data_IF_536823838595
#
_entry.id   IF_536823838595
#
_cell.length_a   1.000
_cell.length_b   1.000
_cell.length_c   1.000
_cell.angle_alpha   90.00
_cell.angle_beta   90.00
_cell.angle_gamma   90.00
#
_symmetry.space_group_name_H-M   'P 1'
#
loop_
_entity.id
_entity.type
_entity.pdbx_description
1 polymer ?
#
# COMPACT_ATOMS: atom_id res chain seq x y z
N UNK A 1 -2.87 13.89 9.94
CA UNK A 1 -3.96 14.18 8.80
C UNK A 1 -4.69 12.93 8.56
N UNK A 2 -5.50 12.88 8.29
CA UNK A 2 -6.24 11.53 7.93
C UNK A 2 -5.96 10.90 6.19
N UNK A 3 -5.68 9.94 5.95
CA UNK A 3 -5.06 9.44 5.13
C UNK A 3 -7.02 8.96 4.09
N UNK A 4 -7.64 9.06 3.28
CA UNK A 4 -8.29 9.06 2.18
C UNK A 4 -7.94 7.95 1.55
N UNK A 5 -9.18 6.52 1.29
CA UNK A 5 -8.89 5.59 0.40
C UNK A 5 -10.44 6.03 -0.84
N UNK A 6 -9.74 5.97 -1.72
CA UNK A 6 -11.17 5.86 -3.06
C UNK A 6 -11.26 4.83 -3.74
N UNK A 7 -12.74 4.47 -3.77
CA UNK A 7 -12.77 3.39 -4.36
C UNK A 7 -13.85 4.21 -5.67
N UNK A 8 -14.13 3.81 -6.88
CA UNK A 8 -14.55 4.56 -8.21
C UNK A 8 -14.93 3.57 -9.24
N UNK A 9 -15.74 3.61 -10.21
CA UNK A 9 -16.04 2.93 -10.87
C UNK A 9 -15.19 3.30 -12.09
N UNK A 10 -14.53 2.86 -13.26
CA UNK A 10 -13.88 2.96 -14.07
C UNK A 10 -14.58 4.30 -15.05
N UNK A 11 -15.87 4.32 -14.93
CA UNK A 11 -16.81 5.09 -15.89
C UNK A 11 -16.12 6.54 -15.63
N UNK A 12 -15.58 6.69 -14.22
CA UNK A 12 -15.55 8.25 -14.02
C UNK A 12 -13.83 8.62 -13.82
N UNK A 13 -13.06 7.40 -13.77
CA UNK A 13 -11.34 7.59 -13.90
C UNK A 13 -11.14 8.71 -14.79
N UNK A 14 -11.48 9.11 -15.68
CA UNK A 14 -11.14 9.69 -16.76
C UNK A 14 -11.26 11.07 -16.29
N UNK A 15 -12.20 11.38 -15.67
CA UNK A 15 -12.88 12.51 -15.44
C UNK A 15 -12.05 13.09 -13.89
N UNK A 16 -11.89 11.85 -12.87
CA UNK A 16 -11.11 12.68 -11.60
C UNK A 16 -10.06 11.81 -11.91
N UNK A 17 -9.13 11.49 -12.67
CA UNK A 17 -7.65 11.38 -12.11
C UNK A 17 -6.80 12.39 -12.20
N UNK A 18 -6.94 13.44 -12.59
CA UNK A 18 -5.88 14.41 -12.66
C UNK A 18 -6.64 15.35 -11.03
N UNK A 19 -7.46 15.16 -10.71
CA UNK A 19 -7.77 15.75 -9.36
C UNK A 19 -7.96 15.15 -8.13
N UNK A 20 -7.54 13.97 -8.22
CA UNK A 20 -6.97 12.48 -7.50
C UNK A 20 -5.83 12.65 -7.29
N UNK A 21 -4.99 12.91 -8.21
CA UNK A 21 -3.55 12.67 -8.40
C UNK A 21 -2.78 14.07 -7.72
N UNK A 22 -3.55 15.40 -7.79
CA UNK A 22 -2.95 16.47 -6.60
C UNK A 22 -3.95 16.64 -5.16
N UNK A 23 -4.68 15.76 -5.32
CA UNK A 23 -5.74 15.84 -3.70
C UNK A 23 -4.37 15.05 -2.48
N UNK A 24 -3.90 16.09 -2.37
CA UNK A 24 -2.71 15.34 -1.03
C UNK A 24 -3.46 14.21 -0.26
N UNK A 25 -4.63 14.26 0.31
CA UNK A 25 -5.09 13.46 0.98
C UNK A 25 -5.33 12.34 0.72
N UNK A 26 -5.84 11.92 -0.88
CA UNK A 26 -6.00 10.26 -1.14
C UNK A 26 -4.46 9.66 -1.56
N UNK A 27 -4.55 9.06 -0.95
CA UNK A 27 -3.41 8.29 -0.64
C UNK A 27 -3.18 6.77 -1.87
N UNK A 28 -4.48 6.54 -1.83
CA UNK A 28 -4.68 5.14 -2.69
C UNK A 28 -5.91 5.06 -3.41
N UNK A 29 -5.87 5.02 -4.55
CA UNK A 29 -7.56 4.48 -4.92
C UNK A 29 -7.24 3.39 -5.97
N UNK A 30 -8.49 2.66 -6.08
CA UNK A 30 -8.98 1.26 -6.05
C UNK A 30 -10.07 1.44 -7.44
N UNK A 31 -10.21 0.45 -8.68
CA UNK A 31 -11.18 1.12 -9.96
C UNK A 31 -11.84 -0.45 -9.49
N UNK A 32 -13.17 -0.12 -10.07
CA UNK A 32 -14.12 -1.32 -10.11
C UNK A 32 -14.36 -0.93 -11.35
N UNK A 33 -14.01 -2.03 -12.01
CA UNK A 33 -13.95 -2.12 -13.54
C UNK A 33 -14.15 -3.51 -14.17
N UNK A 34 -14.76 -4.31 -14.68
CA UNK A 34 -14.71 -5.34 -15.67
C UNK A 34 -14.07 -5.44 -16.82
N UNK A 35 -13.34 -4.57 -17.22
CA UNK A 35 -12.06 -4.31 -18.06
C UNK A 35 -10.52 -3.89 -17.14
N UNK A 36 -9.77 -5.00 -16.76
CA UNK A 36 -8.68 -4.42 -16.54
C UNK A 36 -7.40 -4.09 -17.22
N UNK A 37 -7.88 -4.11 -18.62
CA UNK A 37 -6.82 -3.78 -19.63
C UNK A 37 -6.29 -2.80 -19.55
N UNK A 38 -7.01 -1.36 -18.82
CA UNK A 38 -6.59 0.08 -18.90
C UNK A 38 -5.97 0.46 -17.51
N UNK A 39 -5.73 -0.57 -16.95
CA UNK A 39 -5.34 -0.42 -15.65
C UNK A 39 -4.00 -0.15 -15.61
N UNK A 40 -2.86 -0.05 -16.52
CA UNK A 40 -1.52 0.27 -16.79
C UNK A 40 -1.74 1.44 -17.08
N UNK A 41 -2.47 1.80 -18.23
CA UNK A 41 -2.62 3.61 -18.84
C UNK A 41 -3.20 4.04 -17.45
N UNK A 42 -4.18 3.93 -16.79
CA UNK A 42 -4.74 4.57 -15.48
C UNK A 42 -3.51 5.01 -14.44
N UNK A 43 -2.70 3.95 -14.12
CA UNK A 43 -1.23 3.80 -13.69
C UNK A 43 -0.42 4.70 -14.11
N UNK A 44 0.20 4.99 -14.91
CA UNK A 44 0.82 6.18 -15.73
C UNK A 44 0.10 7.45 -15.46
N UNK A 45 -1.24 7.70 -15.90
CA UNK A 45 -1.46 9.15 -15.87
C UNK A 45 -1.87 9.23 -14.11
N UNK A 46 -1.87 8.50 -13.16
CA UNK A 46 -1.97 8.30 -11.94
C UNK A 46 -1.52 7.35 -10.98
N UNK A 47 -0.20 8.00 -10.05
CA UNK A 47 0.71 6.90 -9.52
C UNK A 47 0.25 6.19 -7.93
N UNK A 48 -0.86 7.02 -7.45
CA UNK A 48 -2.29 6.69 -6.69
C UNK A 48 -2.76 5.34 -6.92
N UNK A 49 -3.19 5.25 -7.94
CA UNK A 49 -3.82 3.63 -8.70
C UNK A 49 -3.26 2.64 -7.64
N UNK A 50 -3.63 1.82 -7.03
CA UNK A 50 -3.20 0.56 -6.44
C UNK A 50 -3.58 -1.08 -7.15
N UNK A 51 -4.23 -0.77 -7.85
CA UNK A 51 -5.46 -2.09 -8.23
C UNK A 51 -6.88 -1.27 -8.73
N UNK A 52 -7.40 -2.22 -10.02
CA UNK A 52 -8.28 -2.50 -10.64
C UNK A 52 -9.15 -3.85 -10.40
N UNK A 53 -10.28 -4.11 -9.69
CA UNK A 53 -10.92 -5.53 -9.98
C UNK A 53 -12.37 -4.74 -10.47
N UNK A 54 -13.03 -6.65 -10.84
CA UNK A 54 -14.45 -6.63 -10.97
C UNK A 54 -15.59 -6.21 -9.96
N UNK A 55 -15.00 -6.49 -8.53
CA UNK A 55 -15.52 -7.11 -7.47
C UNK A 55 -15.26 -5.93 -6.12
N UNK A 56 -16.17 -5.29 -5.67
CA UNK A 56 -15.60 -4.48 -3.96
C UNK A 56 -15.20 -5.30 -3.15
N UNK A 57 -15.31 -6.71 -3.20
CA UNK A 57 -14.69 -7.90 -2.28
C UNK A 57 -13.59 -7.77 -2.50
N UNK A 58 -13.12 -7.87 -3.70
CA UNK A 58 -11.44 -8.06 -3.99
C UNK A 58 -10.75 -7.35 -3.78
N UNK A 59 -11.17 -6.21 -3.93
CA UNK A 59 -10.79 -4.41 -3.66
C UNK A 59 -10.70 -4.79 -2.00
N UNK A 60 -11.22 -5.14 -1.31
CA UNK A 60 -11.72 -5.15 0.34
C UNK A 60 -10.55 -6.43 1.00
N UNK A 61 -10.42 -7.28 -0.02
CA UNK A 61 -9.22 -8.46 0.10
C UNK A 61 -7.53 -7.81 -0.32
N UNK A 62 -7.71 -7.40 -1.24
CA UNK A 62 -6.62 -6.33 -1.32
C UNK A 62 -5.98 -4.95 -0.23
N UNK A 63 -7.11 -4.53 0.28
CA UNK A 63 -6.89 -3.50 1.86
C UNK A 63 -6.91 -4.22 2.64
N UNK A 64 -7.15 -5.66 3.29
CA UNK A 64 -7.07 -6.40 4.54
C UNK A 64 -5.76 -6.46 4.49
N UNK A 65 -5.46 -7.36 2.84
CA UNK A 65 -3.54 -7.73 3.42
C UNK A 65 -2.86 -6.75 2.87
N UNK A 66 -3.01 -5.34 2.06
CA UNK A 66 -2.04 -4.08 2.37
C UNK A 66 -1.95 -4.18 3.94
N UNK A 67 -3.47 -3.68 4.63
CA UNK A 67 -3.01 -3.49 6.33
C UNK A 67 -2.19 -4.51 7.13
N UNK A 68 -2.57 -5.73 6.60
CA UNK A 68 -1.96 -7.05 7.37
C UNK A 68 -0.39 -6.71 7.73
N UNK A 69 -0.25 -6.56 5.99
CA UNK A 69 1.64 -6.63 5.84
C UNK A 69 2.09 -4.81 6.27
N UNK A 70 1.56 -4.05 6.43
CA UNK A 70 1.88 -3.07 7.05
C UNK A 70 2.23 -3.04 8.69
N UNK A 71 1.01 -3.70 9.36
CA UNK A 71 1.15 -4.16 10.61
C UNK A 71 2.42 -5.03 11.20
N UNK A 72 2.78 -5.81 9.95
CA UNK A 72 3.88 -6.87 10.07
C UNK A 72 5.11 -6.14 10.34
N UNK A 73 5.21 -5.20 9.11
CA UNK A 73 6.41 -4.55 8.65
C UNK A 73 7.00 -3.53 9.90
N UNK A 74 5.57 -2.84 10.77
CA UNK A 74 5.82 -2.52 11.77
C UNK A 74 6.52 -3.21 12.61
N UNK A 75 6.34 -4.95 13.07
CA UNK A 75 7.10 -5.42 13.88
C UNK A 75 8.72 -4.86 14.38
N UNK A 76 9.10 -4.95 15.65
CA UNK A 76 9.75 -3.77 15.62
C UNK A 76 11.49 -5.06 15.48
N UNK A 77 12.27 -4.58 14.81
CA UNK A 77 13.61 -5.38 14.46
C UNK A 77 14.41 -5.27 15.98
N UNK A 78 13.80 -6.24 17.01
CA UNK A 78 14.77 -6.44 18.18
C UNK A 78 15.82 -6.31 18.20
N UNK A 79 16.80 -5.60 17.94
CA UNK A 79 18.54 -5.17 17.82
C UNK A 79 18.97 -6.49 19.32
N UNK A 80 19.15 -7.60 18.84
CA UNK A 80 19.64 -8.19 19.63
C UNK A 80 21.25 -7.94 20.64
N UNK A 81 21.19 -6.33 21.26
CA UNK A 81 22.63 -6.03 22.17
C UNK A 81 22.92 -7.21 22.12
N UNK A 82 24.08 -7.66 21.57
CA UNK A 82 25.45 -8.61 21.74
C UNK A 82 25.90 -8.32 22.86
N UNK A 83 25.40 -8.47 24.23
CA UNK A 83 26.17 -8.38 25.66
C UNK A 83 26.18 -9.86 26.23
N UNK A 84 26.91 -10.87 26.14
CA UNK A 84 28.58 -11.10 26.52
C UNK A 84 29.12 -12.61 26.42
N UNK A 85 30.27 -12.46 25.99
CA UNK A 85 31.08 -13.26 26.56
C UNK A 85 32.55 -12.86 26.76
N UNK A 86 32.97 -12.28 28.07
CA UNK A 86 33.69 -12.46 29.10
C UNK A 86 35.26 -12.70 29.49
N UNK A 87 35.78 -11.98 29.84
CA UNK A 87 37.57 -11.83 29.82
C UNK A 87 37.68 -13.06 29.94
N UNK A 88 39.10 -13.62 29.45
CA UNK A 88 39.77 -14.55 29.63
C UNK A 88 41.24 -13.65 29.49
N UNK A 89 41.60 -12.98 30.98
CA UNK A 89 43.01 -13.55 31.15
C UNK A 89 43.54 -14.44 31.96
N UNK A 90 44.45 -14.67 31.95
CA UNK A 90 45.50 -15.75 32.98
C UNK A 90 44.78 -17.25 32.11
N UNK A 91 46.08 -17.47 31.72
CA UNK A 91 47.48 -18.47 32.15
C UNK A 91 48.20 -18.25 31.18
N UNK A 92 49.55 -18.08 32.14
CA UNK A 92 51.26 -18.46 31.99
C UNK A 92 51.71 -19.00 30.42
#
# INVERSE_FOLDING_TARGET
>A
MKKIFLIISDDFVQQIVMSVSEASQINSVYIISNDITQELNWKEQCGKIKGTSDTVENIFHILKHDIYLAERDLSPLTTISSTSITDLNELD
#
